data_IF_738924973190
#
_entry.id   IF_738924973190
#
_cell.length_a   1.000
_cell.length_b   1.000
_cell.length_c   1.000
_cell.angle_alpha   90.00
_cell.angle_beta   90.00
_cell.angle_gamma   90.00
#
_symmetry.space_group_name_H-M   'P 1'
#
loop_
_entity.id
_entity.type
_entity.pdbx_description
1 polymer ?
#
# COMPACT_ATOMS: atom_id res chain seq x y z
N UNK A 1 -5.90 -10.75 -3.98
CA UNK A 1 -4.77 -10.70 -4.32
C UNK A 1 -3.98 -9.48 -4.49
N UNK A 2 -4.29 -8.95 -5.55
CA UNK A 2 -3.56 -8.09 -6.51
C UNK A 2 -3.32 -6.62 -5.18
N UNK A 3 -4.27 -6.14 -4.34
CA UNK A 3 -4.30 -4.89 -3.05
C UNK A 3 -2.61 -5.16 -2.30
N UNK A 4 -3.17 -6.68 -1.94
CA UNK A 4 -2.18 -7.40 -0.92
C UNK A 4 -0.73 -7.36 -0.99
N UNK A 5 -1.09 -8.07 -2.65
CA UNK A 5 0.71 -7.95 -3.36
C UNK A 5 1.20 -6.80 -3.33
N UNK A 6 0.83 -5.55 -3.75
CA UNK A 6 1.20 -4.45 -3.75
C UNK A 6 1.42 -3.78 -2.56
N UNK A 7 0.68 -4.05 -1.41
CA UNK A 7 0.77 -3.53 -0.22
C UNK A 7 1.86 -4.03 0.37
N UNK A 8 2.37 -5.39 0.19
CA UNK A 8 3.39 -6.28 0.33
C UNK A 8 5.04 -6.05 -0.08
N UNK A 9 4.81 -5.51 -1.42
CA UNK A 9 5.39 -5.37 -1.91
C UNK A 9 6.05 -3.80 -1.40
N UNK A 10 5.24 -2.95 -0.96
CA UNK A 10 5.48 -1.92 -0.56
C UNK A 10 6.33 -1.43 0.52
N UNK A 11 5.93 -2.58 1.50
CA UNK A 11 6.58 -2.53 2.87
C UNK A 11 7.96 -2.79 2.67
N UNK A 12 8.39 -4.07 1.99
CA UNK A 12 9.93 -4.53 1.73
C UNK A 12 10.80 -3.62 1.14
N UNK A 13 10.17 -2.42 -0.29
CA UNK A 13 10.87 -1.88 -0.69
C UNK A 13 11.05 -0.43 -0.03
N UNK A 14 9.97 0.21 0.82
CA UNK A 14 10.69 1.37 1.97
C UNK A 14 11.10 0.79 2.22
N UNK A 15 12.08 -0.07 2.91
CA UNK A 15 12.86 -0.72 3.60
C UNK A 15 14.29 -0.30 3.40
N UNK A 16 13.98 -0.84 1.29
CA UNK A 16 15.15 -1.04 1.07
C UNK A 16 16.04 0.42 0.58
N UNK A 17 14.61 0.99 0.41
CA UNK A 17 14.79 2.63 0.02
C UNK A 17 15.75 3.02 1.06
N UNK A 18 14.87 2.82 2.33
CA UNK A 18 15.73 4.03 3.70
C UNK A 18 17.05 3.19 3.45
N UNK A 19 17.35 2.01 3.95
CA UNK A 19 18.48 1.80 4.61
C UNK A 19 19.54 1.54 3.18
N UNK A 20 19.10 0.85 1.95
CA UNK A 20 20.06 0.76 1.24
C UNK A 20 20.60 2.11 0.31
N UNK A 21 19.38 2.49 -0.35
CA UNK A 21 19.32 3.38 -1.48
C UNK A 21 19.45 5.26 -0.57
N UNK A 22 18.93 5.03 0.66
CA UNK A 22 18.93 6.54 1.04
C UNK A 22 20.08 6.13 1.87
N UNK A 23 20.79 5.22 2.61
CA UNK A 23 21.86 4.77 3.59
C UNK A 23 21.35 5.44 4.87
N UNK A 24 19.94 5.63 5.37
CA UNK A 24 18.97 5.81 6.32
C UNK A 24 19.21 4.79 7.78
N UNK A 25 19.69 5.33 8.95
CA UNK A 25 19.48 4.50 9.74
C UNK A 25 18.10 3.60 10.08
N UNK A 26 18.32 2.66 10.88
CA UNK A 26 17.13 1.69 11.10
C UNK A 26 15.37 2.04 11.69
N UNK A 27 15.93 3.51 12.32
CA UNK A 27 15.03 3.93 13.27
C UNK A 27 14.37 5.01 12.22
N UNK A 28 15.16 5.87 11.36
CA UNK A 28 14.67 6.82 10.64
C UNK A 28 13.85 6.11 9.24
N UNK A 29 14.46 5.01 8.94
CA UNK A 29 13.61 3.78 8.01
C UNK A 29 12.46 3.50 8.43
N UNK A 30 12.28 2.66 10.20
CA UNK A 30 11.05 2.46 10.05
C UNK A 30 9.66 4.03 10.71
N UNK A 31 10.27 5.15 10.73
CA UNK A 31 9.81 6.34 10.53
C UNK A 31 8.73 6.30 8.72
N UNK A 32 9.42 6.16 7.93
CA UNK A 32 9.33 6.07 6.56
C UNK A 32 8.44 5.01 6.94
N UNK A 33 7.81 3.69 6.89
CA UNK A 33 6.61 2.70 7.32
C UNK A 33 5.56 2.86 7.74
N UNK A 34 6.32 3.34 8.84
CA UNK A 34 4.92 4.07 10.24
C UNK A 34 4.31 5.44 9.56
N UNK A 35 4.81 6.17 8.63
CA UNK A 35 3.99 7.32 8.07
C UNK A 35 3.24 6.31 7.54
N UNK A 36 3.05 5.47 6.44
CA UNK A 36 2.05 5.09 5.57
C UNK A 36 1.04 4.27 6.42
N UNK A 37 1.60 3.54 7.03
CA UNK A 37 0.66 2.42 8.41
C UNK A 37 -0.22 3.63 8.99
N UNK A 38 0.08 4.85 9.52
CA UNK A 38 -0.90 5.67 10.46
C UNK A 38 -1.59 6.16 8.91
N UNK A 39 -1.32 6.67 7.80
CA UNK A 39 -2.09 6.88 6.36
C UNK A 39 -3.03 5.85 6.42
N UNK A 40 -2.90 4.75 6.35
CA UNK A 40 -3.55 3.75 5.94
C UNK A 40 -5.19 3.39 7.40
N UNK A 41 -4.74 3.83 8.70
CA UNK A 41 -5.57 3.89 9.49
C UNK A 41 -6.44 5.19 9.67
N UNK A 42 -5.80 6.49 8.92
CA UNK A 42 -6.75 7.30 8.79
C UNK A 42 -7.52 7.27 7.82
N UNK A 43 -6.98 6.81 6.50
CA UNK A 43 -7.55 6.12 5.29
C UNK A 43 -9.05 5.50 5.52
N UNK A 44 -8.71 4.31 6.15
CA UNK A 44 -9.75 3.10 6.81
C UNK A 44 -10.76 3.78 7.67
N UNK A 45 -10.42 5.02 8.47
CA UNK A 45 -11.25 5.70 9.40
C UNK A 45 -12.30 6.78 8.39
N UNK A 46 -11.56 7.43 7.63
CA UNK A 46 -12.03 7.90 6.98
C UNK A 46 -13.22 7.27 5.72
N UNK A 47 -13.07 6.16 5.43
CA UNK A 47 -13.70 5.21 4.54
C UNK A 47 -14.94 4.60 5.61
N UNK A 48 -14.92 4.51 6.41
CA UNK A 48 -15.88 3.95 7.55
C UNK A 48 -17.22 4.81 7.78
N UNK A 49 -16.68 6.54 7.97
CA UNK A 49 -17.49 7.49 8.11
C UNK A 49 -18.10 8.08 6.97
N UNK A 50 -17.22 7.16 5.22
CA UNK A 50 -18.30 7.77 4.16
C UNK A 50 -18.79 6.73 3.38
N UNK A 51 -18.61 5.57 3.82
CA UNK A 51 -19.06 4.44 3.03
C UNK A 51 -20.81 3.87 4.55
N UNK A 52 -20.66 4.43 5.24
CA UNK A 52 -21.60 3.70 6.24
C UNK A 52 -23.02 2.87 6.69
N UNK A 53 -23.60 3.65 5.31
CA UNK A 53 -25.09 2.59 4.64
C UNK A 53 -24.93 1.94 3.43
N UNK A 54 -23.54 2.09 2.39
CA UNK A 54 -22.97 0.95 1.33
C UNK A 54 -21.75 0.00 1.48
N UNK A 55 -21.76 -0.84 0.26
CA UNK A 55 -20.73 -1.44 0.04
C UNK A 55 -19.61 -0.50 -0.26
N UNK A 56 -19.64 0.99 -0.80
CA UNK A 56 -18.50 2.02 -0.87
C UNK A 56 -17.60 1.03 -2.20
N UNK A 57 -17.76 0.51 -3.04
CA UNK A 57 -17.08 0.41 -3.93
C UNK A 57 -16.64 1.52 -4.92
N UNK A 58 -17.60 2.05 -5.20
CA UNK A 58 -17.88 3.02 -6.04
C UNK A 58 -16.83 4.22 -5.42
N UNK A 59 -15.96 4.07 -4.51
CA UNK A 59 -14.58 4.49 -4.04
C UNK A 59 -13.48 4.27 -4.33
N UNK A 60 -13.49 2.66 -4.66
CA UNK A 60 -12.17 2.10 -5.04
C UNK A 60 -11.51 2.37 -6.41
N UNK A 61 -12.05 2.69 -7.30
CA UNK A 61 -11.24 3.26 -8.73
C UNK A 61 -10.51 4.70 -8.31
N UNK A 62 -11.15 5.90 -6.90
CA UNK A 62 -10.13 7.01 -7.04
C UNK A 62 -9.34 6.75 -6.46
N UNK A 63 -9.76 5.77 -4.77
CA UNK A 63 -8.73 5.20 -4.00
C UNK A 63 -7.34 4.83 -4.71
N UNK A 64 -7.27 3.86 -5.65
CA UNK A 64 -6.87 3.20 -6.43
C UNK A 64 -5.70 4.18 -7.08
N UNK A 65 -6.63 4.90 -8.33
CA UNK A 65 -5.78 5.98 -9.15
C UNK A 65 -4.94 7.13 -7.68
N UNK A 66 -5.10 7.03 -6.64
CA UNK A 66 -4.90 8.17 -6.04
C UNK A 66 -3.87 7.67 -5.57
N UNK A 67 -3.62 5.94 -5.30
CA UNK A 67 -2.68 5.25 -4.12
C UNK A 67 -1.37 5.02 -5.96
N UNK A 68 -1.72 4.82 -6.43
CA UNK A 68 -0.89 5.06 -7.95
C UNK A 68 0.07 6.14 -8.03
N UNK A 69 -1.07 7.59 -8.23
CA UNK A 69 -0.08 8.46 -7.86
C UNK A 69 0.72 9.05 -6.79
N UNK A 70 0.41 8.72 -5.74
CA UNK A 70 1.36 8.98 -4.68
C UNK A 70 2.72 7.74 -4.64
N UNK A 71 2.50 6.44 -5.34
CA UNK A 71 3.36 6.10 -5.51
C UNK A 71 4.56 6.26 -6.89
N UNK A 72 3.97 6.69 -7.75
CA UNK A 72 4.61 7.15 -8.56
C UNK A 72 5.75 8.39 -7.66
N UNK A 73 4.87 9.41 -7.41
CA UNK A 73 5.43 10.42 -6.67
C UNK A 73 6.63 9.94 -5.36
N UNK A 74 6.30 9.04 -4.87
CA UNK A 74 7.26 8.09 -3.85
C UNK A 74 8.56 7.71 -4.86
N UNK A 75 8.46 7.66 -5.99
CA UNK A 75 9.79 7.27 -7.09
C UNK A 75 10.71 8.20 -7.53
N UNK A 76 9.77 9.73 -7.10
CA UNK A 76 11.11 10.97 -7.69
C UNK A 76 11.46 11.62 -6.38
N UNK A 77 11.29 10.83 -5.44
CA UNK A 77 11.84 11.06 -3.54
C UNK A 77 13.42 11.47 -4.09
N UNK A 78 14.34 10.35 -4.41
CA UNK A 78 15.56 10.78 -5.05
C UNK A 78 16.11 11.70 -5.52
N UNK A 79 15.43 12.58 -6.44
CA UNK A 79 15.76 13.83 -7.15
C UNK A 79 15.89 14.79 -5.85
N UNK A 80 15.17 14.80 -4.92
CA UNK A 80 15.68 16.10 -3.56
C UNK A 80 16.67 15.74 -3.16
N UNK A 81 17.83 16.97 -2.48
CA UNK A 81 18.48 17.16 -1.63
C UNK A 81 17.90 16.63 -0.18
N UNK A 82 19.00 16.09 0.60
CA UNK A 82 18.79 15.94 2.11
C UNK A 82 18.80 16.81 2.80
N UNK A 83 17.78 17.50 3.98
CA UNK A 83 16.71 16.33 3.89
C UNK A 83 15.35 16.37 3.38
N UNK A 84 15.31 17.33 2.52
CA UNK A 84 14.17 17.58 1.89
C UNK A 84 13.41 16.31 0.99
N UNK A 85 14.11 15.48 0.82
CA UNK A 85 13.52 13.99 0.49
C UNK A 85 13.18 13.35 1.30
N UNK A 86 14.03 13.27 2.20
CA UNK A 86 12.76 12.37 3.74
C UNK A 86 11.46 12.61 3.98
N UNK A 87 11.16 14.16 3.82
CA UNK A 87 9.92 14.70 4.35
C UNK A 87 9.41 14.41 3.25
N UNK A 88 9.81 14.56 2.16
CA UNK A 88 8.64 14.17 1.01
C UNK A 88 8.73 12.94 0.99
N UNK A 89 9.59 11.97 1.07
CA UNK A 89 9.44 10.62 0.79
C UNK A 89 8.02 10.59 2.27
N UNK A 90 8.09 10.93 3.32
CA UNK A 90 7.54 10.52 4.31
C UNK A 90 6.00 11.08 4.02
N UNK A 91 5.77 12.33 3.48
CA UNK A 91 4.00 12.78 3.43
C UNK A 91 3.64 11.63 2.29
N UNK A 92 4.62 11.92 1.36
CA UNK A 92 4.10 10.42 -0.05
C UNK A 92 3.47 9.26 -0.02
N UNK A 93 4.29 8.31 1.21
CA UNK A 93 3.82 7.32 1.70
C UNK A 93 2.67 7.23 2.95
N UNK A 94 2.72 8.49 3.19
CA UNK A 94 1.30 8.60 4.42
C UNK A 94 0.29 9.15 3.53
N UNK A 95 0.49 9.74 2.27
CA UNK A 95 -0.78 10.10 1.47
C UNK A 95 -1.01 8.69 0.65
N UNK A 96 -0.13 7.59 0.52
CA UNK A 96 -0.73 6.41 -0.48
C UNK A 96 -1.39 5.33 0.47
N UNK A 97 -0.48 5.75 2.26
CA UNK A 97 -1.70 5.08 3.10
C UNK A 97 -2.76 5.19 3.11
N UNK A 98 -3.09 6.52 3.34
CA UNK A 98 -4.33 7.18 3.38
C UNK A 98 -5.54 6.73 1.90
N UNK A 99 -4.72 6.57 1.07
CA UNK A 99 -5.58 5.86 -0.23
C UNK A 99 -5.88 4.25 -0.13
N UNK A 100 -4.71 4.04 0.62
CA UNK A 100 -4.91 2.23 0.43
C UNK A 100 -6.02 1.85 1.50
N UNK A 101 -6.19 2.49 2.79
CA UNK A 101 -7.08 2.42 3.69
C UNK A 101 -8.53 2.72 3.28
N UNK A 102 -8.71 3.75 2.32
CA UNK A 102 -9.77 4.06 1.84
C UNK A 102 -10.68 2.96 0.70
N UNK A 103 -9.45 2.85 0.23
CA UNK A 103 -9.53 1.12 -1.24
C UNK A 103 -10.20 0.04 -0.05
N UNK A 104 -9.38 -0.09 1.23
CA UNK A 104 -9.18 -1.58 1.71
C UNK A 104 -10.67 -2.09 2.66
N UNK A 105 -11.19 -0.83 3.33
CA UNK A 105 -11.93 -1.08 3.70
C UNK A 105 -13.30 -1.60 3.03
N UNK A 106 -13.29 -0.77 1.81
CA UNK A 106 -14.87 -1.14 0.75
C UNK A 106 -14.73 -2.54 0.02
N UNK A 107 -13.19 -2.77 0.16
CA UNK A 107 -12.99 -4.47 -0.29
C UNK A 107 -13.52 -5.28 0.58
N UNK A 108 -12.89 -4.71 1.94
CA UNK A 108 -13.19 -5.63 2.96
C UNK A 108 -14.88 -5.72 3.23
N UNK A 109 -15.62 -5.21 2.94
CA UNK A 109 -17.48 -5.10 2.90
C UNK A 109 -18.06 -5.65 2.21
N UNK A 110 -17.04 -5.50 0.72
CA UNK A 110 -17.62 -6.24 -0.25
C UNK A 110 -17.54 -7.61 -0.40
N UNK A 111 -16.51 -8.54 0.32
CA UNK A 111 -16.46 -9.96 0.56
C UNK A 111 -17.63 -10.11 1.74
N UNK A 112 -17.54 -9.21 2.78
CA UNK A 112 -18.81 -9.63 3.43
C UNK A 112 -19.91 -9.85 3.61
N UNK A 113 -20.91 -8.65 2.84
CA UNK A 113 -21.76 -7.93 2.65
C UNK A 113 -23.13 -8.82 1.27
N UNK A 114 -21.73 -9.12 -0.31
CA UNK A 114 -22.71 -9.90 -0.75
C UNK A 114 -23.00 -11.13 -0.95
N UNK A 115 -22.02 -12.14 -0.23
CA UNK A 115 -22.17 -13.44 -0.33
C UNK A 115 -23.50 -13.80 0.51
N UNK A 116 -24.12 -14.44 -0.19
CA UNK A 116 -25.21 -15.47 1.16
C UNK A 116 -25.03 -16.06 2.46
N UNK A 117 -25.84 -15.88 3.86
CA UNK A 117 -24.54 -15.94 5.08
C UNK A 117 -24.11 -17.28 5.13
N UNK A 118 -24.81 -18.39 4.55
CA UNK A 118 -24.13 -19.76 4.90
C UNK A 118 -23.29 -19.76 3.62
N UNK A 119 -22.82 -19.03 2.68
CA UNK A 119 -21.80 -19.11 2.18
C UNK A 119 -20.58 -18.10 2.71
N UNK A 120 -20.77 -16.91 3.87
CA UNK A 120 -20.32 -15.39 4.04
C UNK A 120 -18.52 -16.12 4.65
N UNK A 121 -18.90 -17.36 5.14
CA UNK A 121 -17.75 -17.84 6.20
C UNK A 121 -16.58 -18.29 5.14
N UNK A 122 -16.86 -19.07 4.29
CA UNK A 122 -15.87 -19.34 2.76
C UNK A 122 -15.72 -18.42 2.10
N UNK A 123 -16.31 -17.59 1.60
CA UNK A 123 -15.81 -16.44 0.68
C UNK A 123 -14.60 -15.72 2.11
N UNK A 124 -15.35 -15.29 3.03
CA UNK A 124 -13.91 -14.68 3.89
C UNK A 124 -12.99 -15.56 3.35
N UNK A 125 -12.73 -16.83 4.03
CA UNK A 125 -11.82 -17.49 3.93
C UNK A 125 -10.87 -17.61 2.76
N UNK A 126 -12.11 -17.36 1.90
CA UNK A 126 -10.98 -17.68 0.13
C UNK A 126 -10.29 -16.77 -0.22
N UNK A 127 -11.17 -15.14 0.73
CA UNK A 127 -10.47 -13.65 0.38
C UNK A 127 -8.80 -13.57 1.07
N UNK A 128 -8.86 -13.95 2.49
CA UNK A 128 -7.79 -14.51 3.22
C UNK A 128 -6.82 -15.15 2.31
N UNK A 129 -6.83 -16.25 2.61
CA UNK A 129 -5.94 -17.27 1.46
C UNK A 129 -5.61 -16.25 0.16
N UNK A 130 -6.45 -15.50 -0.54
CA UNK A 130 -5.76 -14.93 -1.71
C UNK A 130 -4.92 -13.72 -1.52
N UNK A 131 -5.47 -13.34 -0.21
CA UNK A 131 -4.30 -12.01 0.83
C UNK A 131 -3.02 -12.54 0.46
N UNK A 132 -3.17 -13.82 2.08
CA UNK A 132 -1.71 -14.45 1.91
C UNK A 132 -1.19 -15.15 0.68
N UNK A 133 -1.57 -15.27 -0.23
CA UNK A 133 -0.88 -15.64 -1.89
C UNK A 133 -0.34 -14.34 -2.11
N UNK A 134 -0.80 -13.25 -1.99
CA UNK A 134 -0.51 -12.10 -2.83
C UNK A 134 0.73 -11.95 -2.23
N UNK A 135 0.59 -11.73 -0.53
CA UNK A 135 1.82 -11.57 0.21
C UNK A 135 2.70 -12.08 0.28
N UNK A 136 2.81 -13.67 0.18
CA UNK A 136 3.75 -14.52 -0.15
C UNK A 136 4.71 -14.06 -1.32
N UNK A 137 3.42 -14.01 -2.62
CA UNK A 137 3.84 -13.56 -4.05
C UNK A 137 5.00 -12.16 -3.91
N UNK A 138 4.60 -11.39 -3.30
CA UNK A 138 5.39 -10.26 -3.00
C UNK A 138 6.70 -10.56 -2.49
N UNK A 139 6.82 -11.07 -1.55
CA UNK A 139 8.13 -11.61 -0.76
C UNK A 139 9.07 -12.29 -2.23
N UNK A 140 8.63 -13.43 -3.04
CA UNK A 140 9.03 -13.84 -3.25
C UNK A 140 9.35 -13.00 -5.15
N UNK A 141 8.75 -12.24 -5.19
CA UNK A 141 9.34 -11.25 -6.72
C UNK A 141 10.37 -10.04 -6.38
N UNK A 142 10.27 -9.74 -4.63
CA UNK A 142 10.84 -8.84 -4.19
C UNK A 142 12.21 -8.94 -4.79
N UNK A 143 12.55 -10.94 -4.10
CA UNK A 143 14.40 -11.00 -4.34
C UNK A 143 14.63 -10.63 -5.53
N UNK A 144 14.21 -10.84 -7.03
CA UNK A 144 14.93 -10.51 -8.22
C UNK A 144 14.69 -9.07 -8.35
N UNK A 145 13.86 -8.15 -8.05
CA UNK A 145 13.54 -7.09 -8.20
C UNK A 145 14.47 -6.17 -7.51
N UNK A 146 14.72 -6.66 -5.84
CA UNK A 146 15.49 -5.85 -5.35
C UNK A 146 17.40 -6.06 -6.04
N UNK A 147 17.85 -7.22 -6.51
CA UNK A 147 18.99 -7.44 -7.50
C UNK A 147 19.29 -5.85 -8.43
N UNK A 148 18.03 -6.28 -9.95
CA UNK A 148 18.09 -5.58 -10.35
C UNK A 148 17.57 -4.11 -10.73
N UNK A 149 16.80 -3.67 -9.85
CA UNK A 149 16.18 -2.31 -9.82
C UNK A 149 16.40 -1.48 -7.99
N UNK A 150 16.44 -0.43 -8.49
CA UNK A 150 16.58 0.65 -7.45
C UNK A 150 14.63 0.90 -6.85
N UNK A 151 14.89 0.74 -5.92
CA UNK A 151 13.79 0.98 -5.42
C UNK A 151 12.47 2.37 -5.75
N UNK A 152 13.10 2.87 -5.48
CA UNK A 152 12.43 4.51 -6.46
C UNK A 152 12.15 3.91 -7.84
N UNK A 153 12.41 3.03 -8.67
CA UNK A 153 11.89 2.69 -10.79
C UNK A 153 10.73 1.78 -9.81
N UNK A 154 10.92 1.03 -8.82
CA UNK A 154 10.16 0.14 -8.44
C UNK A 154 8.76 0.62 -7.64
N UNK A 155 8.78 1.67 -7.21
CA UNK A 155 7.69 2.90 -6.73
C UNK A 155 6.98 3.45 -8.24
N UNK A 156 7.65 3.86 -8.86
CA UNK A 156 7.11 4.61 -10.00
C UNK A 156 6.32 2.80 -10.84
N UNK A 157 7.05 1.84 -10.95
CA UNK A 157 6.49 0.46 -11.41
C UNK A 157 5.04 0.12 -10.88
N UNK A 158 5.13 0.33 -9.40
CA UNK A 158 3.98 0.07 -8.83
C UNK A 158 2.75 0.73 -8.82
N UNK A 159 3.37 2.03 -9.32
CA UNK A 159 1.91 3.20 -9.62
C UNK A 159 1.67 3.13 -10.99
N UNK A 160 1.87 2.36 -11.57
CA UNK A 160 1.65 2.28 -13.11
C UNK A 160 1.09 0.86 -13.32
N UNK A 161 1.43 -0.27 -12.25
CA UNK A 161 0.22 -1.52 -12.54
C UNK A 161 -1.11 -1.38 -11.96
#
# INVERSE_FOLDING_TARGET
>A
AYFWFIAGLQILFINKMGKVQFGLSDATTSYLALAEMLGVVIGSLAAGKIIAKDNGLWIAPGATATLAVFLCLSGIAPAFPSPVKIIFLLSMLACAGVAGGLMMVPLGSFFQTRPAPEKRGRVIAASGFAASTGLLVAGIIYIPLQKYMQSSTIFILMGVL
#
